data_IF_026232078769
#
_entry.id   IF_026232078769
#
_cell.length_a   1.000
_cell.length_b   1.000
_cell.length_c   1.000
_cell.angle_alpha   90.00
_cell.angle_beta   90.00
_cell.angle_gamma   90.00
#
_symmetry.space_group_name_H-M   'P 1'
#
loop_
_entity.id
_entity.type
_entity.pdbx_description
1 polymer ?
#
# COMPACT_ATOMS: atom_id res chain seq x y z
N UNK A 1 -35.76 4.35 -9.98
CA UNK A 1 -35.90 5.40 -9.52
C UNK A 1 -35.38 5.29 -8.11
N UNK A 2 -34.25 5.11 -7.55
CA UNK A 2 -33.98 4.90 -5.45
C UNK A 2 -33.42 3.74 -5.62
N UNK A 3 -32.54 3.33 -6.79
CA UNK A 3 -31.25 2.25 -6.13
C UNK A 3 -29.73 2.98 -5.95
N UNK A 4 -29.43 2.47 -5.28
CA UNK A 4 -28.03 3.22 -4.73
C UNK A 4 -27.01 2.98 -5.57
N UNK A 5 -25.87 4.07 -5.77
CA UNK A 5 -25.02 4.33 -6.54
C UNK A 5 -23.59 4.36 -5.87
N UNK A 6 -22.98 2.88 -5.74
CA UNK A 6 -22.04 3.18 -5.61
C UNK A 6 -20.71 3.62 -6.33
N UNK A 7 -19.94 4.54 -5.43
CA UNK A 7 -18.77 4.93 -6.12
C UNK A 7 -17.31 4.69 -5.59
N UNK A 8 -16.97 3.54 -5.90
CA UNK A 8 -15.43 2.40 -5.46
C UNK A 8 -14.14 3.70 -5.70
N UNK A 9 -13.24 2.91 -5.21
CA UNK A 9 -11.56 3.96 -5.42
C UNK A 9 -11.69 3.36 -6.87
N UNK A 10 -11.26 5.01 -7.35
CA UNK A 10 -10.77 4.52 -8.98
C UNK A 10 -9.33 4.74 -9.46
N UNK A 11 -8.51 5.20 -8.06
CA UNK A 11 -7.24 5.19 -8.20
C UNK A 11 -6.63 5.93 -6.70
N UNK A 12 -5.08 5.18 -6.57
CA UNK A 12 -4.72 5.50 -5.48
C UNK A 12 -3.16 6.15 -5.26
N UNK A 13 -3.46 7.60 -4.96
CA UNK A 13 -1.81 8.39 -4.92
C UNK A 13 -1.67 8.88 -3.69
N UNK A 14 -0.82 7.66 -2.60
CA UNK A 14 -0.31 8.47 -1.57
C UNK A 14 0.65 9.62 -1.29
N UNK A 15 0.15 10.17 -0.05
CA UNK A 15 0.94 11.62 0.07
C UNK A 15 2.41 11.02 0.53
N UNK A 16 3.82 11.55 0.50
CA UNK A 16 5.44 11.40 0.98
C UNK A 16 5.45 13.12 1.23
N UNK A 17 6.03 13.32 2.46
CA UNK A 17 6.28 14.09 3.71
C UNK A 17 8.09 13.91 2.96
N UNK A 18 8.34 14.95 2.30
CA UNK A 18 9.76 15.17 1.75
C UNK A 18 10.64 16.13 2.61
N UNK A 19 11.65 16.41 2.97
CA UNK A 19 12.28 17.29 3.30
C UNK A 19 14.14 17.29 2.66
N UNK A 20 14.29 18.38 2.31
CA UNK A 20 15.85 18.64 2.15
C UNK A 20 16.79 17.98 3.47
N UNK A 21 18.09 18.45 2.67
CA UNK A 21 19.51 17.62 3.57
C UNK A 21 19.40 18.92 5.19
N UNK A 22 18.91 18.77 5.78
CA UNK A 22 20.02 19.76 7.28
C UNK A 22 20.85 19.45 7.78
N UNK A 23 22.25 19.56 7.38
CA UNK A 23 23.87 18.79 7.38
C UNK A 23 24.08 19.11 8.81
N UNK A 24 23.82 20.54 8.98
CA UNK A 24 23.68 20.89 10.46
C UNK A 24 22.71 20.32 11.62
N UNK A 25 21.65 19.84 11.57
CA UNK A 25 20.78 18.95 12.47
C UNK A 25 21.41 17.58 12.17
N UNK A 26 22.17 17.19 11.54
CA UNK A 26 21.69 15.57 11.01
C UNK A 26 20.99 15.17 9.97
N UNK A 27 20.11 16.25 9.99
CA UNK A 27 18.56 15.49 8.89
C UNK A 27 19.57 15.21 7.52
N UNK A 28 18.78 13.93 6.95
CA UNK A 28 19.19 13.53 5.59
C UNK A 28 18.05 13.89 4.68
N UNK A 29 18.13 13.81 3.16
CA UNK A 29 17.79 14.07 2.69
C UNK A 29 16.21 13.17 2.92
N UNK A 30 14.95 13.44 2.20
CA UNK A 30 14.41 12.51 1.78
C UNK A 30 13.44 13.63 0.20
N UNK A 31 13.55 13.93 -0.12
CA UNK A 31 13.42 14.11 -0.82
C UNK A 31 13.61 14.57 -2.57
N UNK A 32 13.93 12.92 -2.76
CA UNK A 32 14.19 12.37 -3.70
C UNK A 32 13.14 11.86 -5.10
N UNK A 33 11.96 12.35 -4.42
CA UNK A 33 10.88 12.11 -5.35
C UNK A 33 10.52 13.34 -6.21
N UNK A 34 10.08 13.21 -7.54
CA UNK A 34 9.38 13.61 -8.47
C UNK A 34 8.02 14.35 -8.01
N UNK A 35 6.69 15.58 -8.57
CA UNK A 35 5.57 15.42 -8.60
C UNK A 35 4.55 13.83 -8.62
N UNK A 36 5.33 12.97 -9.18
CA UNK A 36 4.37 11.94 -9.28
C UNK A 36 5.27 10.54 -10.05
N UNK A 37 5.44 9.62 -8.75
CA UNK A 37 5.93 8.33 -9.02
C UNK A 37 5.04 7.44 -9.33
N UNK A 38 5.33 5.89 -9.98
CA UNK A 38 4.47 5.17 -9.80
C UNK A 38 5.56 3.68 -9.11
N UNK A 39 4.94 3.24 -8.47
CA UNK A 39 6.05 1.94 -7.98
C UNK A 39 5.31 0.87 -8.39
N UNK A 40 5.40 -0.21 -8.78
CA UNK A 40 5.28 -1.61 -8.66
C UNK A 40 5.02 -1.90 -7.52
N UNK A 41 3.87 -3.10 -7.41
CA UNK A 41 4.14 -3.85 -6.08
C UNK A 41 5.08 -4.20 -4.98
N UNK A 42 5.76 -4.61 -5.46
CA UNK A 42 6.88 -4.89 -4.66
C UNK A 42 7.60 -3.56 -4.04
N UNK A 43 8.27 -2.37 -4.52
CA UNK A 43 8.75 -0.78 -4.09
C UNK A 43 7.36 -0.37 -3.52
N UNK A 44 6.20 -0.33 -3.90
CA UNK A 44 5.20 0.19 -3.39
C UNK A 44 5.23 -0.48 -2.11
N UNK A 45 5.40 -1.48 -1.36
CA UNK A 45 5.38 -2.39 -0.08
C UNK A 45 6.24 -2.19 0.42
N UNK A 46 7.57 -1.73 0.48
CA UNK A 46 9.35 -1.54 0.92
C UNK A 46 8.07 0.00 1.70
N UNK A 47 7.86 1.15 0.74
CA UNK A 47 7.28 1.73 1.17
C UNK A 47 6.10 1.57 2.22
N UNK A 48 5.41 1.13 1.91
CA UNK A 48 3.96 0.81 2.79
C UNK A 48 5.07 0.08 4.16
N UNK A 49 5.71 -0.84 3.82
CA UNK A 49 5.96 -1.32 5.18
C UNK A 49 7.14 -0.22 6.31
N UNK A 50 7.41 0.65 5.89
CA UNK A 50 8.43 1.77 6.19
C UNK A 50 8.13 2.74 6.85
N UNK A 51 7.08 3.29 5.64
CA UNK A 51 6.29 4.70 6.04
C UNK A 51 7.12 5.80 6.45
N UNK A 52 8.09 5.99 5.78
CA UNK A 52 9.43 7.23 6.11
C UNK A 52 8.99 8.50 6.51
N UNK A 53 8.98 8.94 7.14
CA UNK A 53 8.79 10.55 7.14
C UNK A 53 10.39 11.29 7.60
N UNK A 54 10.56 12.07 7.62
CA UNK A 54 11.73 13.74 7.40
C UNK A 54 11.52 14.13 8.87
N UNK A 55 10.94 14.29 10.03
CA UNK A 55 10.45 14.69 10.93
C UNK A 55 10.22 14.58 12.42
N UNK A 56 10.92 13.13 12.65
CA UNK A 56 10.87 12.81 13.95
C UNK A 56 11.22 13.16 15.13
N UNK A 57 11.31 13.77 16.00
CA UNK A 57 12.08 14.68 17.18
C UNK A 57 13.00 13.61 17.82
N UNK A 58 12.86 12.31 17.29
CA UNK A 58 13.53 11.25 18.65
C UNK A 58 14.90 10.83 18.35
N UNK A 59 14.93 10.57 16.80
CA UNK A 59 16.27 9.75 16.17
C UNK A 59 17.13 10.30 14.99
N UNK A 60 18.38 10.26 15.22
CA UNK A 60 19.00 10.17 13.82
C UNK A 60 19.33 9.98 12.31
N UNK A 61 17.88 10.12 12.11
CA UNK A 61 17.61 8.79 10.65
C UNK A 61 15.98 9.04 10.50
N UNK A 62 15.63 8.82 9.16
CA UNK A 62 14.48 8.64 8.71
C UNK A 62 13.62 8.03 9.91
N UNK A 63 12.64 8.90 10.73
CA UNK A 63 11.53 8.29 11.54
C UNK A 63 10.49 7.25 10.66
N UNK A 64 10.09 6.53 10.94
CA UNK A 64 9.07 5.59 10.50
C UNK A 64 7.71 5.98 11.24
N UNK A 65 6.40 6.30 10.96
CA UNK A 65 5.00 6.07 11.10
C UNK A 65 4.82 4.50 11.56
N UNK A 66 5.52 3.33 11.29
CA UNK A 66 4.96 2.20 11.18
C UNK A 66 4.00 1.52 10.07
N UNK A 67 3.75 0.74 9.67
CA UNK A 67 3.51 0.28 8.57
C UNK A 67 1.98 0.63 8.22
N UNK A 68 1.59 1.06 6.81
CA UNK A 68 0.77 2.05 6.62
C UNK A 68 0.38 3.58 7.17
N UNK A 69 1.26 3.77 8.19
CA UNK A 69 1.13 4.50 9.17
C UNK A 69 0.22 4.57 10.13
N UNK A 70 0.13 3.36 10.36
CA UNK A 70 -0.66 2.76 11.79
C UNK A 70 -0.02 2.16 12.89
N UNK A 71 1.35 2.80 12.80
CA UNK A 71 1.84 1.96 14.13
C UNK A 71 1.96 2.53 15.45
N UNK A 72 0.99 3.89 15.59
CA UNK A 72 0.60 4.55 16.79
C UNK A 72 -0.50 3.77 17.14
N UNK A 73 -1.01 3.15 16.38
CA UNK A 73 -2.82 2.68 15.87
C UNK A 73 -3.09 1.43 15.82
N UNK A 74 -1.76 0.23 16.17
CA UNK A 74 -2.62 -0.56 15.72
C UNK A 74 -1.90 -1.72 16.50
N UNK A 75 -2.77 -2.14 17.42
CA UNK A 75 -2.90 -2.84 18.77
C UNK A 75 -2.41 -4.48 18.40
N UNK A 76 -2.31 -4.89 16.63
CA UNK A 76 -1.52 -6.37 16.68
C UNK A 76 -0.31 -6.00 15.26
N UNK A 77 -0.33 -7.42 15.58
CA UNK A 77 0.74 -7.05 14.30
C UNK A 77 1.15 -6.94 13.53
N UNK A 78 1.41 -5.67 12.28
CA UNK A 78 1.79 -5.00 11.78
C UNK A 78 1.30 -6.16 9.93
N UNK A 79 2.24 -6.87 9.99
CA UNK A 79 1.87 -8.08 9.03
C UNK A 79 0.60 -8.29 8.47
N UNK A 80 -0.63 -8.38 9.26
CA UNK A 80 -1.77 -8.17 9.43
C UNK A 80 -2.48 -7.61 8.39
N UNK A 81 -2.14 -6.21 8.51
CA UNK A 81 -2.45 -5.13 7.60
C UNK A 81 -2.13 -5.01 6.46
N UNK A 82 -0.64 -5.85 6.25
CA UNK A 82 0.48 -5.37 5.30
C UNK A 82 -0.71 -6.89 4.56
N UNK A 83 -0.46 -7.99 4.67
CA UNK A 83 -1.43 -8.69 4.12
C UNK A 83 -2.62 -8.67 3.49
N UNK A 84 -3.49 -8.01 4.14
CA UNK A 84 -4.88 -7.44 3.71
C UNK A 84 -4.96 -6.33 2.51
N UNK A 85 -3.67 -5.18 3.07
CA UNK A 85 -3.71 -4.40 1.94
C UNK A 85 -2.92 -5.18 0.51
N UNK A 86 -2.06 -6.23 0.60
CA UNK A 86 -1.18 -6.40 -0.83
C UNK A 86 -2.42 -7.51 -1.46
N UNK A 87 -2.91 -8.03 -1.10
CA UNK A 87 -4.71 -8.63 -1.44
C UNK A 87 -5.70 -7.68 -1.92
N UNK A 88 -5.71 -6.45 -1.52
CA UNK A 88 -6.69 -5.62 -1.76
C UNK A 88 -6.01 -4.40 -3.08
N UNK A 89 -4.95 -4.60 -3.42
CA UNK A 89 -4.39 -4.24 -4.46
C UNK A 89 -4.19 -5.31 -5.65
N UNK A 90 -3.89 -6.20 -5.21
CA UNK A 90 -3.91 -7.20 -6.32
C UNK A 90 -5.45 -7.58 -7.00
N UNK A 91 -6.54 -7.15 -5.90
CA UNK A 91 -7.83 -7.94 -6.04
C UNK A 91 -8.35 -6.94 -7.21
N UNK A 92 -8.02 -5.63 -6.79
CA UNK A 92 -8.28 -4.39 -7.42
C UNK A 92 -7.43 -3.67 -8.51
N UNK A 93 -5.95 -4.13 -8.57
CA UNK A 93 -5.54 -3.64 -10.04
C UNK A 93 -5.22 -2.41 -9.76
N UNK A 94 -5.29 -1.40 -8.54
CA UNK A 94 -5.46 -0.05 -8.42
C UNK A 94 -3.54 -0.16 -8.59
N UNK A 95 -3.34 0.79 -9.32
CA UNK A 95 -2.28 0.89 -9.23
C UNK A 95 -1.29 2.37 -7.78
N UNK A 96 -0.14 1.89 -7.28
CA UNK A 96 0.47 2.40 -6.78
C UNK A 96 1.61 3.57 -7.12
N UNK A 97 0.30 4.76 -7.31
CA UNK A 97 0.73 6.34 -7.40
C UNK A 97 1.28 6.80 -6.13
N UNK A 98 2.06 8.14 -5.65
CA UNK A 98 2.65 8.81 -4.95
C UNK A 98 3.11 10.45 -5.12
N UNK A 99 2.83 11.44 -4.09
CA UNK A 99 3.05 12.40 -4.39
C UNK A 99 3.73 13.21 -3.44
N UNK A 100 4.37 14.10 -3.62
CA UNK A 100 5.57 14.40 -2.59
C UNK A 100 4.49 15.99 -1.82
N UNK A 101 5.35 16.33 -0.83
CA UNK A 101 4.70 17.17 -0.16
C UNK A 101 5.92 18.06 0.52
N UNK A 102 6.54 19.73 1.14
CA UNK A 102 7.40 20.08 1.15
C UNK A 102 8.24 19.75 0.38
N UNK A 103 8.71 19.37 -0.03
CA UNK A 103 9.89 19.41 -0.99
C UNK A 103 10.20 18.53 -2.14
N UNK A 104 10.90 19.21 -3.44
CA UNK A 104 11.32 18.09 -4.52
C UNK A 104 12.54 18.75 -4.79
N UNK A 105 13.49 17.45 -4.44
CA UNK A 105 14.95 18.19 -4.21
C UNK A 105 15.19 18.72 -3.13
N UNK A 106 16.73 19.33 -2.78
CA UNK A 106 17.26 19.83 -1.86
C UNK A 106 16.70 21.61 -1.79
N UNK A 107 16.41 21.87 -3.21
CA UNK A 107 16.33 23.42 -3.32
C UNK A 107 14.89 23.72 -3.56
N UNK A 108 13.96 23.03 -3.94
CA UNK A 108 12.45 23.21 -4.87
C UNK A 108 11.60 22.93 -3.30
N UNK A 109 11.26 23.85 -2.80
CA UNK A 109 10.26 23.56 -1.60
C UNK A 109 8.70 24.24 -2.27
N UNK A 110 7.65 22.92 -2.24
CA UNK A 110 6.60 22.75 -2.50
C UNK A 110 5.11 22.95 -1.82
N UNK A 111 5.88 22.47 -0.61
CA UNK A 111 4.64 23.00 0.68
C UNK A 111 3.38 21.87 0.26
N UNK A 112 2.19 22.00 0.05
CA UNK A 112 1.18 21.24 -0.34
C UNK A 112 0.66 21.72 -1.94
N UNK A 113 1.52 22.53 -2.51
CA UNK A 113 1.07 22.61 -4.04
C UNK A 113 1.19 21.51 -4.78
N UNK A 114 1.90 20.67 -4.91
CA UNK A 114 2.21 19.50 -5.35
C UNK A 114 0.57 18.65 -4.92
N UNK A 115 0.52 18.77 -3.76
CA UNK A 115 -0.68 17.48 -3.35
C UNK A 115 -2.29 18.22 -3.58
N UNK A 116 -2.44 19.58 -4.01
CA UNK A 116 -3.57 19.98 -4.14
C UNK A 116 -3.77 19.55 -5.89
N UNK A 117 -2.46 20.03 -6.24
CA UNK A 117 -2.72 20.48 -8.10
C UNK A 117 -2.95 18.58 -8.47
N UNK A 118 -2.08 18.35 -8.63
CA UNK A 118 -2.12 16.75 -8.94
C UNK A 118 -3.33 15.92 -8.40
N UNK A 119 -4.22 15.64 -7.94
CA UNK A 119 -5.58 15.38 -7.97
C UNK A 119 -6.58 16.17 -9.57
N UNK A 120 -5.99 17.65 -9.58
CA UNK A 120 -6.99 18.39 -10.50
C UNK A 120 -6.47 17.65 -11.97
N UNK A 121 -5.31 17.75 -12.17
CA UNK A 121 -4.86 16.65 -13.28
C UNK A 121 -5.10 15.31 -13.69
N UNK A 122 -5.20 14.93 -12.45
CA UNK A 122 -5.74 13.28 -12.39
C UNK A 122 -7.01 13.22 -12.57
N UNK A 123 -8.15 14.24 -12.33
CA UNK A 123 -9.27 13.71 -12.51
C UNK A 123 -9.88 13.86 -13.67
N UNK A 124 -8.88 14.78 -14.67
CA UNK A 124 -9.10 15.36 -16.30
C UNK A 124 -8.52 14.00 -16.55
N UNK A 125 -7.94 12.52 -16.25
CA UNK A 125 -7.42 11.82 -17.01
C UNK A 125 -8.51 10.94 -17.35
N UNK A 126 -8.49 9.71 -18.60
CA UNK A 126 -9.54 9.14 -18.73
C UNK A 126 -9.08 7.66 -17.70
N UNK A 127 -9.65 6.71 -17.79
CA UNK A 127 -9.15 5.34 -17.25
C UNK A 127 -8.10 4.65 -17.81
N UNK A 128 -7.85 5.09 -18.71
CA UNK A 128 -6.54 4.57 -20.01
C UNK A 128 -5.70 5.22 -19.88
N UNK A 129 -6.13 6.60 -19.57
CA UNK A 129 -4.83 7.42 -19.58
C UNK A 129 -4.30 7.62 -18.07
N UNK A 130 -4.70 6.83 -17.10
CA UNK A 130 -4.19 6.51 -15.65
C UNK A 130 -3.37 5.16 -15.13
N UNK A 131 -3.52 4.14 -16.54
CA UNK A 131 -2.67 2.67 -16.53
C UNK A 131 -1.25 3.13 -16.87
N UNK A 132 -0.76 2.72 -16.13
CA UNK A 132 0.53 2.10 -16.27
C UNK A 132 1.10 1.85 -16.91
N UNK A 133 0.76 0.70 -17.67
CA UNK A 133 1.19 -0.37 -18.83
C UNK A 133 1.15 1.15 -20.30
N UNK A 134 -0.09 1.93 -20.16
CA UNK A 134 -0.02 2.94 -21.27
C UNK A 134 0.66 4.27 -20.85
N UNK A 135 1.17 4.61 -19.72
CA UNK A 135 1.78 5.70 -19.27
C UNK A 135 3.45 5.32 -19.61
N UNK A 136 3.64 4.04 -19.43
CA UNK A 136 5.10 3.68 -19.55
C UNK A 136 5.07 3.18 -21.15
N UNK A 137 4.10 2.66 -21.90
CA UNK A 137 3.79 2.59 -23.22
C UNK A 137 4.17 3.60 -24.11
N UNK A 138 3.66 4.78 -23.39
CA UNK A 138 3.61 6.04 -23.87
C UNK A 138 4.94 6.87 -23.24
N UNK A 139 5.91 6.04 -22.69
CA UNK A 139 7.12 6.95 -22.05
C UNK A 139 6.85 8.44 -21.34
N UNK A 140 5.21 8.14 -20.52
CA UNK A 140 5.20 9.39 -20.04
C UNK A 140 5.55 8.95 -18.46
N UNK A 141 6.26 7.90 -18.47
CA UNK A 141 6.67 7.24 -17.42
C UNK A 141 7.97 6.63 -17.50
N UNK A 142 9.00 7.18 -16.86
CA UNK A 142 10.48 6.86 -17.18
C UNK A 142 11.13 6.21 -15.86
N UNK A 143 11.50 4.60 -15.89
CA UNK A 143 11.89 4.24 -14.85
C UNK A 143 13.23 4.55 -14.17
N UNK A 144 13.70 4.84 -13.19
CA UNK A 144 14.56 4.95 -12.47
C UNK A 144 15.55 3.61 -12.18
N UNK A 145 17.05 3.78 -12.41
CA UNK A 145 17.80 2.11 -12.42
C UNK A 145 18.94 2.39 -11.45
N UNK A 146 19.48 1.73 -11.02
CA UNK A 146 20.40 1.53 -10.04
C UNK A 146 21.67 1.96 -10.73
N UNK A 147 22.43 2.53 -10.14
CA UNK A 147 23.89 2.95 -10.35
C UNK A 147 24.35 3.34 -9.57
N UNK A 148 26.18 3.40 -9.81
CA UNK A 148 27.05 3.53 -8.53
C UNK A 148 27.97 4.90 -8.15
N UNK A 149 27.56 5.13 -7.58
CA UNK A 149 28.14 6.55 -7.10
C UNK A 149 29.53 6.36 -5.90
N UNK A 150 30.90 6.79 -6.06
CA UNK A 150 31.96 6.24 -4.86
C UNK A 150 32.16 5.10 -4.38
N UNK A 151 31.60 4.31 -5.23
CA UNK A 151 31.78 2.68 -5.17
C UNK A 151 30.62 2.25 -4.10
N UNK A 152 29.26 3.09 -3.79
CA UNK A 152 28.57 2.68 -3.60
C UNK A 152 27.44 2.07 -4.22
N UNK A 153 26.68 1.12 -4.46
CA UNK A 153 25.02 0.82 -5.02
C UNK A 153 24.54 1.88 -4.74
N UNK A 154 23.68 2.89 -5.91
CA UNK A 154 22.38 3.45 -5.19
C UNK A 154 21.57 2.87 -5.50
N UNK A 155 20.51 2.31 -5.28
CA UNK A 155 19.44 1.67 -5.50
C UNK A 155 18.28 2.13 -5.46
N UNK A 156 18.58 2.94 -7.21
CA UNK A 156 17.28 4.31 -7.20
C UNK A 156 15.90 3.51 -7.84
N UNK A 157 16.22 2.19 -8.30
CA UNK A 157 14.99 1.41 -8.53
C UNK A 157 14.09 1.13 -7.88
N UNK A 158 14.22 1.44 -6.13
CA UNK A 158 13.26 1.31 -5.25
C UNK A 158 12.35 2.48 -5.75
N UNK A 159 12.33 3.36 -6.08
CA UNK A 159 11.72 5.03 -6.60
C UNK A 159 10.97 4.75 -7.47
N UNK A 160 10.95 3.29 -8.29
CA UNK A 160 9.81 2.80 -9.10
C UNK A 160 10.29 3.66 -10.98
N UNK A 161 8.69 4.36 -11.00
CA UNK A 161 8.75 5.10 -12.11
C UNK A 161 8.43 6.98 -11.78
N UNK A 162 8.60 7.22 -12.55
CA UNK A 162 8.25 9.16 -12.46
C UNK A 162 7.87 9.52 -13.45
N UNK A 163 7.13 10.29 -13.78
CA UNK A 163 6.43 11.31 -14.89
C UNK A 163 7.60 11.91 -15.42
N UNK A 164 7.25 12.13 -16.82
CA UNK A 164 8.45 12.81 -17.68
C UNK A 164 8.20 14.40 -18.13
N UNK A 165 8.75 14.87 -18.72
CA UNK A 165 7.90 16.09 -19.57
C UNK A 165 7.13 15.72 -20.32
N UNK A 166 7.27 14.71 -21.12
CA UNK A 166 6.35 14.02 -22.04
C UNK A 166 4.64 14.17 -21.31
N UNK A 167 4.59 13.67 -20.27
CA UNK A 167 3.44 13.58 -19.29
C UNK A 167 3.07 14.90 -19.30
N UNK A 168 3.37 15.56 -18.67
CA UNK A 168 3.56 17.69 -18.49
C UNK A 168 2.61 17.75 -19.48
N UNK A 169 3.41 18.15 -21.04
CA UNK A 169 3.01 18.21 -22.20
C UNK A 169 1.99 17.82 -22.42
N UNK A 170 1.62 16.56 -22.11
CA UNK A 170 0.20 15.97 -22.45
C UNK A 170 -1.27 15.98 -22.02
N UNK A 171 -0.74 16.08 -20.15
CA UNK A 171 -1.74 16.40 -19.28
C UNK A 171 -1.97 17.93 -18.51
N UNK A 172 -0.92 18.30 -18.33
CA UNK A 172 -0.68 19.56 -17.23
C UNK A 172 -1.60 20.51 -17.89
N UNK A 173 -1.62 20.36 -19.64
CA UNK A 173 -2.32 21.41 -20.55
C UNK A 173 -3.80 21.56 -20.30
N UNK A 174 -4.23 20.50 -19.47
CA UNK A 174 -5.55 20.55 -18.99
C UNK A 174 -6.05 21.73 -17.69
N UNK A 175 -4.79 22.32 -17.71
CA UNK A 175 -4.91 23.16 -15.94
C UNK A 175 -4.17 24.34 -16.54
N UNK A 176 -3.38 24.07 -16.62
CA UNK A 176 -2.30 25.05 -17.08
C UNK A 176 -2.06 25.80 -18.79
N UNK A 177 -2.26 26.99 -18.78
CA UNK A 177 -1.96 27.53 -20.24
C UNK A 177 -0.38 26.96 -20.62
N UNK A 178 0.81 27.25 -19.72
CA UNK A 178 2.25 27.04 -19.75
C UNK A 178 3.12 25.89 -18.85
N UNK A 179 2.59 24.54 -18.97
CA UNK A 179 2.82 23.87 -17.83
C UNK A 179 4.01 23.16 -17.96
N UNK A 180 4.88 23.45 -19.11
CA UNK A 180 6.73 23.63 -18.90
C UNK A 180 6.98 24.30 -18.37
N UNK A 181 6.66 26.06 -17.75
CA UNK A 181 7.02 26.82 -17.05
C UNK A 181 6.79 26.70 -15.31
N UNK A 182 5.90 25.44 -15.38
CA UNK A 182 5.63 25.30 -13.79
C UNK A 182 6.64 24.09 -13.65
N UNK A 183 6.75 23.06 -14.10
CA UNK A 183 7.62 21.61 -13.81
C UNK A 183 8.57 21.76 -14.71
N UNK A 184 9.89 22.65 -14.41
CA UNK A 184 10.90 21.97 -15.43
C UNK A 184 11.98 21.54 -15.40
N UNK A 185 13.19 21.07 -14.95
CA UNK A 185 13.98 20.10 -15.16
C UNK A 185 14.17 19.91 -14.04
N UNK A 186 14.56 20.87 -13.34
CA UNK A 186 15.39 20.81 -11.50
C UNK A 186 13.83 19.83 -10.89
N UNK A 187 12.47 20.10 -11.34
CA UNK A 187 11.37 19.48 -10.61
C UNK A 187 11.26 18.12 -10.62
N UNK A 188 11.19 18.09 -11.95
CA UNK A 188 10.81 16.27 -13.03
C UNK A 188 12.43 15.34 -12.65
N UNK A 189 13.50 16.22 -12.42
CA UNK A 189 14.69 15.36 -12.33
C UNK A 189 15.15 16.21 -11.15
N UNK A 190 14.79 15.41 -9.65
CA UNK A 190 16.08 16.93 -8.61
C UNK A 190 16.82 16.51 -8.54
N UNK A 191 17.53 15.04 -8.94
CA UNK A 191 18.89 14.55 -8.67
C UNK A 191 19.84 15.80 -10.02
N UNK A 192 19.50 17.09 -10.73
CA UNK A 192 19.99 17.93 -10.81
C UNK A 192 20.30 18.88 -10.21
N UNK A 193 19.42 19.01 -9.16
CA UNK A 193 19.44 19.88 -8.36
C UNK A 193 21.04 19.67 -6.94
N UNK A 194 21.15 18.41 -6.77
CA UNK A 194 22.17 17.99 -6.28
C UNK A 194 22.39 16.62 -6.36
N UNK A 195 23.47 15.61 -6.83
CA UNK A 195 23.79 14.86 -7.17
C UNK A 195 23.93 13.32 -5.90
N UNK A 196 24.72 14.60 -5.14
CA UNK A 196 25.32 13.44 -4.03
C UNK A 196 24.22 13.69 -2.53
N UNK A 197 22.86 14.78 -2.85
CA UNK A 197 22.30 14.63 -1.56
C UNK A 197 20.77 13.93 -1.88
N UNK A 198 21.02 13.28 -3.56
CA UNK A 198 19.84 12.42 -3.87
C UNK A 198 20.29 11.42 -4.34
N UNK A 199 21.41 10.62 -4.05
CA UNK A 199 22.12 9.80 -4.06
C UNK A 199 22.10 9.26 -2.51
N UNK A 200 22.42 10.10 -1.28
CA UNK A 200 22.13 9.85 -0.29
C UNK A 200 21.00 9.86 0.61
N UNK A 201 19.81 10.57 -0.40
CA UNK A 201 18.14 10.44 0.15
C UNK A 201 17.96 9.02 0.13
N UNK A 202 18.79 8.13 -1.19
CA UNK A 202 18.22 7.01 -1.51
C UNK A 202 18.85 6.07 -0.79
N UNK A 203 19.96 6.29 -0.17
CA UNK A 203 20.94 5.11 0.69
C UNK A 203 20.21 5.40 2.23
N UNK A 204 19.54 6.28 2.60
CA UNK A 204 19.16 7.18 3.57
C UNK A 204 17.51 5.72 3.75
N UNK A 205 16.94 5.45 2.43
CA UNK A 205 15.86 5.37 2.30
C UNK A 205 15.81 3.78 2.21
N UNK A 206 17.01 3.09 1.52
CA UNK A 206 17.09 1.64 1.82
C UNK A 206 18.07 1.30 3.04
N UNK A 207 18.50 1.97 3.74
CA UNK A 207 19.05 1.68 5.20
C UNK A 207 17.85 1.81 5.98
N UNK A 208 16.80 2.70 5.90
CA UNK A 208 15.94 2.85 6.91
C UNK A 208 14.57 1.72 6.54
N UNK A 209 14.43 1.28 5.23
CA UNK A 209 13.71 0.27 5.33
C UNK A 209 14.07 -1.29 5.37
N UNK A 210 15.78 -1.16 5.33
CA UNK A 210 16.27 -2.45 5.66
C UNK A 210 16.05 -2.81 7.30
N UNK A 211 16.51 -1.78 8.10
CA UNK A 211 15.98 -1.54 9.82
C UNK A 211 14.37 -2.12 10.18
N UNK A 212 13.47 -1.51 9.27
CA UNK A 212 12.23 -1.42 9.67
C UNK A 212 12.17 -3.02 9.39
N UNK A 213 12.52 -3.45 8.27
CA UNK A 213 12.15 -4.71 7.93
C UNK A 213 12.61 -5.99 9.03
N UNK A 214 13.55 -5.69 9.53
CA UNK A 214 14.64 -6.55 10.42
C UNK A 214 13.58 -6.48 11.85
N UNK A 215 12.89 -5.84 11.86
CA UNK A 215 12.08 -5.86 13.30
C UNK A 215 10.83 -6.87 13.20
N UNK A 216 10.28 -7.54 12.05
CA UNK A 216 9.44 -8.39 11.46
C UNK A 216 9.83 -9.62 11.68
N UNK A 217 11.11 -9.85 11.79
CA UNK A 217 12.37 -10.94 11.93
C UNK A 217 12.39 -11.15 13.37
N UNK A 218 12.94 -10.05 13.76
CA UNK A 218 13.05 -10.09 15.47
C UNK A 218 11.63 -10.52 16.24
N UNK A 219 10.28 -10.24 15.85
CA UNK A 219 9.29 -10.55 16.47
C UNK A 219 8.91 -11.63 16.26
N UNK A 220 8.99 -12.38 15.18
CA UNK A 220 8.75 -13.39 14.66
C UNK A 220 7.40 -13.34 13.91
N UNK A 221 6.69 -12.12 13.36
CA UNK A 221 6.08 -11.44 12.42
C UNK A 221 6.15 -11.27 11.17
N UNK A 222 7.38 -12.60 10.48
CA UNK A 222 7.70 -12.34 9.13
C UNK A 222 7.26 -13.68 8.91
N UNK A 223 7.15 -14.33 9.81
CA UNK A 223 6.48 -15.63 9.50
C UNK A 223 4.88 -15.98 9.53
N UNK A 224 4.16 -14.48 9.42
CA UNK A 224 2.85 -14.68 8.96
C UNK A 224 2.81 -13.82 8.04
N UNK A 225 3.79 -13.38 7.38
CA UNK A 225 3.56 -12.64 6.05
C UNK A 225 3.14 -13.49 4.89
N UNK A 226 2.47 -13.15 3.91
CA UNK A 226 1.67 -13.95 3.06
C UNK A 226 3.08 -13.69 2.24
N UNK A 227 3.15 -15.15 1.27
CA UNK A 227 4.38 -15.54 0.54
C UNK A 227 5.03 -14.22 -0.46
N UNK A 228 4.72 -13.59 -1.08
CA UNK A 228 5.12 -11.88 -1.65
C UNK A 228 5.74 -11.70 -0.81
N UNK A 229 5.08 -10.68 0.57
CA UNK A 229 5.91 -10.18 1.25
C UNK A 229 6.61 -10.60 2.13
N UNK A 230 6.51 -12.26 2.47
CA UNK A 230 7.84 -12.67 3.16
C UNK A 230 9.21 -12.72 2.10
N UNK A 231 8.64 -12.97 0.53
CA UNK A 231 10.33 -13.03 -0.02
C UNK A 231 10.54 -11.36 -0.55
N UNK A 232 9.64 -10.27 -0.05
CA UNK A 232 10.11 -8.46 0.32
C UNK A 232 10.90 -8.60 1.52
N UNK A 233 10.31 -8.79 2.64
CA UNK A 233 11.05 -8.39 4.08
C UNK A 233 12.93 -9.38 3.80
N UNK A 234 13.07 -10.57 3.34
CA UNK A 234 14.20 -11.01 2.81
C UNK A 234 15.11 -9.73 2.01
N UNK A 235 14.14 -9.40 1.35
CA UNK A 235 15.23 -8.62 -0.35
C UNK A 235 15.11 -7.30 0.84
N UNK A 236 14.47 -6.93 1.33
CA UNK A 236 14.80 -5.33 2.27
C UNK A 236 16.15 -5.59 3.12
N UNK A 237 15.90 -6.86 4.06
CA UNK A 237 17.12 -7.01 5.20
C UNK A 237 18.70 -8.11 4.44
N UNK A 238 18.47 -8.55 3.30
CA UNK A 238 19.32 -9.59 2.76
C UNK A 238 19.76 -9.15 1.41
N UNK A 239 18.93 -8.11 0.53
CA UNK A 239 19.36 -8.22 -0.55
C UNK A 239 18.70 -9.32 -1.51
N UNK A 240 18.23 -10.04 -1.12
CA UNK A 240 17.72 -11.09 -1.89
C UNK A 240 17.09 -12.23 -1.01
N UNK A 241 15.95 -12.94 -2.02
CA UNK A 241 15.13 -14.04 -1.14
C UNK A 241 15.65 -15.38 -1.88
N UNK A 242 16.01 -16.33 -1.23
CA UNK A 242 16.63 -17.61 -2.09
C UNK A 242 17.45 -17.41 -3.39
N UNK A 243 18.45 -16.69 -3.25
CA UNK A 243 19.78 -15.96 -4.12
C UNK A 243 18.58 -15.27 -5.25
N UNK A 244 17.37 -14.83 -5.18
CA UNK A 244 16.82 -14.07 -6.29
C UNK A 244 16.34 -12.14 -5.74
N UNK A 245 16.83 -11.70 -6.30
CA UNK A 245 17.11 -10.05 -6.40
C UNK A 245 15.17 -9.52 -6.53
N UNK A 246 14.94 -8.33 -6.03
CA UNK A 246 13.46 -7.94 -6.62
C UNK A 246 13.72 -7.97 -8.20
N UNK A 247 14.64 -7.65 -8.96
CA UNK A 247 14.33 -7.56 -10.49
C UNK A 247 13.89 -8.87 -11.21
N UNK A 248 13.70 -10.35 -10.68
CA UNK A 248 14.01 -11.63 -11.09
C UNK A 248 12.65 -11.68 -11.18
N UNK A 249 12.21 -12.26 -12.38
CA UNK A 249 10.96 -12.64 -12.63
C UNK A 249 10.18 -13.49 -11.81
N UNK A 250 10.72 -14.46 -11.50
CA UNK A 250 10.10 -15.37 -10.23
C UNK A 250 9.38 -14.83 -8.88
N UNK A 251 10.04 -13.47 -8.47
CA UNK A 251 9.91 -12.90 -7.32
C UNK A 251 8.91 -11.53 -7.98
N UNK A 252 8.86 -11.27 -9.06
CA UNK A 252 8.00 -10.21 -9.33
C UNK A 252 6.96 -10.86 -9.72
N UNK A 253 6.52 -12.07 -10.28
CA UNK A 253 5.42 -13.31 -10.65
C UNK A 253 4.84 -13.69 -9.17
N UNK A 254 5.07 -13.47 -7.93
CA UNK A 254 4.42 -13.06 -6.65
C UNK A 254 3.17 -11.83 -6.05
N UNK A 255 3.51 -11.07 -7.06
CA UNK A 255 2.83 -9.67 -7.22
C UNK A 255 2.04 -9.87 -8.12
N UNK A 256 1.52 -10.75 -8.93
CA UNK A 256 0.59 -10.36 -9.59
C UNK A 256 -1.02 -11.38 -8.84
N UNK A 257 -2.12 -10.58 -10.08
CA UNK A 257 -3.19 -10.99 -9.73
C UNK A 257 -3.60 -12.53 -9.98
N UNK A 258 -2.92 -13.17 -10.79
CA UNK A 258 -3.38 -14.63 -11.22
C UNK A 258 -2.77 -15.96 -10.53
N UNK A 259 -1.01 -15.28 -10.04
CA UNK A 259 -0.23 -16.02 -9.25
C UNK A 259 -1.22 -16.34 -7.60
N UNK A 260 -1.50 -15.03 -7.31
CA UNK A 260 -2.20 -14.67 -5.97
C UNK A 260 -3.66 -15.76 -6.21
N UNK A 261 -4.27 -15.63 -6.68
CA UNK A 261 -5.48 -16.88 -7.02
C UNK A 261 -5.89 -17.86 -7.55
N UNK A 262 -3.84 -17.92 -8.03
CA UNK A 262 -4.63 -20.17 -8.21
C UNK A 262 -3.43 -20.19 -6.74
N UNK A 263 -3.09 -19.78 -5.77
CA UNK A 263 -2.19 -20.05 -4.27
C UNK A 263 -2.99 -20.43 -3.95
N UNK A 264 -2.72 -21.25 -2.89
CA UNK A 264 -3.13 -22.24 -1.91
C UNK A 264 -3.12 -21.65 -0.48
N UNK A 265 -2.00 -20.02 -0.73
CA UNK A 265 -2.04 -19.37 0.45
C UNK A 265 -3.57 -18.41 0.46
N UNK A 266 -3.53 -17.99 -0.80
CA UNK A 266 -5.15 -17.04 -1.06
C UNK A 266 -6.04 -17.84 -0.12
N UNK A 267 -6.15 -19.17 -1.41
CA UNK A 267 -7.49 -20.60 -0.54
C UNK A 267 -7.53 -20.74 0.75
N UNK A 268 -6.39 -20.52 1.35
CA UNK A 268 -6.54 -20.69 2.82
C UNK A 268 -7.04 -19.14 3.85
N UNK A 269 -7.32 -18.35 2.92
CA UNK A 269 -7.84 -16.95 3.76
C UNK A 269 -8.92 -16.81 3.31
N UNK A 270 -9.62 -17.78 1.99
CA UNK A 270 -10.83 -17.46 2.07
C UNK A 270 -11.50 -18.72 2.90
N UNK A 271 -11.02 -19.82 3.22
CA UNK A 271 -11.33 -20.84 3.76
C UNK A 271 -11.36 -20.33 5.30
N UNK A 272 -10.47 -19.69 6.38
CA UNK A 272 -10.57 -19.03 7.10
C UNK A 272 -11.25 -17.86 7.74
N UNK A 273 -11.80 -17.51 6.31
CA UNK A 273 -13.26 -16.38 6.28
C UNK A 273 -14.30 -17.38 6.85
N UNK A 274 -14.53 -18.00 6.58
CA UNK A 274 -15.72 -18.87 5.88
C UNK A 274 -15.49 -19.54 7.57
N UNK A 275 -14.57 -20.37 8.07
CA UNK A 275 -14.59 -20.35 9.23
C UNK A 275 -14.74 -19.54 10.16
N UNK A 276 -14.17 -18.61 10.52
CA UNK A 276 -14.90 -17.60 10.85
C UNK A 276 -16.28 -16.97 11.05
N UNK A 277 -16.81 -16.87 9.64
CA UNK A 277 -18.17 -16.36 9.66
C UNK A 277 -19.25 -17.84 10.14
N UNK A 278 -18.66 -18.53 10.14
CA UNK A 278 -19.33 -20.14 10.76
C UNK A 278 -19.58 -19.86 12.22
N UNK A 279 -18.72 -19.51 12.56
CA UNK A 279 -18.42 -19.76 14.42
C UNK A 279 -19.24 -18.32 14.84
N UNK A 280 -19.18 -17.31 14.16
CA UNK A 280 -19.81 -15.78 14.33
C UNK A 280 -20.94 -16.10 14.29
N UNK A 281 -21.85 -17.00 13.22
CA UNK A 281 -23.13 -17.36 12.88
C UNK A 281 -23.56 -18.10 13.83
N UNK A 282 -23.19 -19.56 14.38
CA UNK A 282 -23.04 -19.83 15.58
C UNK A 282 -22.76 -19.14 16.76
N UNK A 283 -22.59 -18.50 17.34
CA UNK A 283 -22.43 -17.63 18.19
C UNK A 283 -23.49 -17.27 18.91
N UNK A 284 -24.23 -15.92 17.17
CA UNK A 284 -25.33 -15.61 17.19
C UNK A 284 -26.86 -16.50 17.59
N UNK A 285 -26.69 -17.69 17.11
CA UNK A 285 -27.51 -18.53 17.43
C UNK A 285 -27.57 -18.88 18.47
N UNK A 286 -26.63 -19.41 19.30
CA UNK A 286 -26.29 -19.79 20.55
C UNK A 286 -27.01 -18.56 21.27
N UNK A 287 -26.66 -17.04 21.32
CA UNK A 287 -26.74 -15.82 21.84
C UNK A 287 -28.50 -15.83 22.28
N UNK A 288 -29.10 -15.83 21.05
CA UNK A 288 -30.45 -15.77 20.62
C UNK A 288 -31.43 -16.50 21.53
N UNK A 289 -30.58 -18.04 21.25
CA UNK A 289 -31.75 -19.21 22.04
C UNK A 289 -31.24 -19.09 23.58
N UNK A 290 -30.21 -18.90 23.87
CA UNK A 290 -30.11 -18.79 25.28
C UNK A 290 -31.18 -17.67 25.88
N UNK A 291 -31.15 -16.08 25.30
CA UNK A 291 -31.78 -15.30 25.66
C UNK A 291 -33.35 -15.27 25.84
N UNK A 292 -33.80 -16.06 24.48
CA UNK A 292 -35.22 -16.89 24.69
C UNK A 292 -35.87 -17.22 25.69
N UNK A 293 -34.69 -18.14 26.45
CA UNK A 293 -34.87 -19.03 27.24
C UNK A 293 -35.38 -18.46 28.80
N UNK A 294 -34.78 -17.15 29.08
CA UNK A 294 -34.93 -16.48 29.92
C UNK A 294 -36.86 -15.53 29.91
N UNK A 295 -37.33 -16.12 31.24
CA UNK A 295 -38.79 -16.11 31.09
C UNK A 295 -39.04 -14.71 31.59
N UNK A 296 -37.86 -13.96 32.07
CA UNK A 296 -38.07 -12.50 33.08
C UNK A 296 -37.84 -11.38 31.89
N UNK A 297 -37.62 -12.06 30.42
CA UNK A 297 -37.26 -11.10 29.35
C UNK A 297 -38.98 -11.72 27.90
N UNK A 298 -39.84 -12.32 28.67
CA UNK A 298 -40.63 -12.95 27.42
C UNK A 298 -40.77 -11.24 27.01
N UNK A 299 -41.51 -10.62 27.17
CA UNK A 299 -42.30 -9.18 26.82
C UNK A 299 -40.87 -9.06 25.15
N UNK A 300 -40.07 -8.87 26.11
CA UNK A 300 -38.78 -7.86 25.52
C UNK A 300 -38.57 -9.56 23.63
N UNK A 301 -38.59 -10.51 23.90
CA UNK A 301 -38.50 -11.38 23.04
C UNK A 301 -39.43 -11.22 21.98
N UNK A 302 -40.65 -10.59 22.57
CA UNK A 302 -41.85 -9.80 21.35
C UNK A 302 -41.20 -8.97 20.70
N UNK A 303 -40.96 -8.14 21.23
CA UNK A 303 -41.40 -6.64 21.23
C UNK A 303 -40.01 -6.56 20.58
N UNK A 304 -38.74 -7.18 20.69
CA UNK A 304 -37.58 -7.07 19.74
C UNK A 304 -37.38 -7.65 18.62
N UNK A 305 -37.99 -8.66 17.87
CA UNK A 305 -38.59 -9.66 17.42
C UNK A 305 -37.31 -10.43 17.13
N UNK A 306 -37.17 -11.37 18.31
CA UNK A 306 -36.00 -12.40 18.79
C UNK A 306 -36.25 -13.29 17.79
N UNK A 307 -37.46 -13.93 17.76
CA UNK A 307 -38.14 -15.36 16.74
C UNK A 307 -36.99 -15.18 15.24
N UNK A 308 -37.48 -13.80 14.80
CA UNK A 308 -37.37 -13.79 13.37
C UNK A 308 -35.69 -13.85 13.21
N UNK A 309 -35.10 -12.42 14.35
CA UNK A 309 -33.66 -12.74 14.48
C UNK A 309 -33.08 -13.95 14.15
N UNK A 310 -33.68 -15.02 15.13
CA UNK A 310 -32.93 -16.38 15.43
C UNK A 310 -32.83 -17.24 13.94
N UNK A 311 -34.14 -16.83 13.35
CA UNK A 311 -35.25 -17.41 12.30
C UNK A 311 -33.56 -17.37 11.15
N UNK A 312 -33.67 -15.88 10.93
CA UNK A 312 -32.22 -14.78 9.90
C UNK A 312 -31.01 -15.59 10.16
N UNK A 313 -30.30 -15.73 11.40
CA UNK A 313 -29.39 -16.12 12.10
C UNK A 313 -28.91 -17.45 11.64
N UNK A 314 -29.88 -18.47 11.82
CA UNK A 314 -30.29 -19.99 11.25
C UNK A 314 -29.75 -19.87 9.93
N UNK A 315 -30.47 -19.37 9.03
CA UNK A 315 -30.59 -18.79 7.74
C UNK A 315 -28.93 -18.31 7.40
N UNK A 316 -28.44 -17.34 7.61
CA UNK A 316 -26.84 -17.18 7.66
C UNK A 316 -26.07 -18.33 8.29
N UNK A 317 -26.19 -18.57 9.29
CA UNK A 317 -25.38 -19.92 9.43
C UNK A 317 -25.34 -20.69 8.46
N UNK A 318 -26.60 -21.50 8.31
CA UNK A 318 -26.32 -22.84 7.18
C UNK A 318 -25.84 -22.13 5.88
N UNK A 319 -25.99 -20.64 5.46
CA UNK A 319 -25.71 -20.34 3.78
C UNK A 319 -23.90 -20.19 4.12
N UNK A 320 -23.69 -19.27 5.29
CA UNK A 320 -21.86 -19.70 5.15
C UNK A 320 -21.30 -20.75 5.83
N UNK A 321 -22.04 -21.60 5.98
CA UNK A 321 -21.56 -23.48 6.07
C UNK A 321 -21.70 -24.06 4.68
N UNK A 322 -22.42 -23.39 3.49
CA UNK A 322 -22.56 -24.41 2.32
C UNK A 322 -20.89 -23.91 1.82
N UNK A 323 -20.98 -25.29 0.97
CA UNK A 323 -19.37 -25.25 0.01
C UNK A 323 -19.41 -23.74 -0.87
N UNK A 324 -20.64 -23.39 -1.81
CA UNK A 324 -21.18 -22.15 -2.65
C UNK A 324 -20.67 -21.10 -1.88
N UNK A 325 -20.46 -21.22 -0.24
CA UNK A 325 -20.20 -19.56 0.16
C UNK A 325 -18.40 -19.19 -0.33
N UNK A 326 -17.81 -20.76 -0.27
CA UNK A 326 -16.34 -20.09 -0.32
C UNK A 326 -16.52 -19.90 -2.27
N UNK A 327 -17.05 -20.00 -3.00
CA UNK A 327 -17.23 -19.49 -4.40
C UNK A 327 -17.15 -17.64 -4.34
N UNK A 328 -18.69 -17.56 -3.23
CA UNK A 328 -18.83 -16.02 -3.40
C UNK A 328 -17.88 -15.28 -2.63
N UNK A 329 -16.69 -15.90 -2.00
CA UNK A 329 -15.67 -15.26 -1.24
C UNK A 329 -14.49 -14.57 -1.98
N UNK A 330 -14.28 -15.61 -3.12
CA UNK A 330 -13.29 -15.65 -4.17
C UNK A 330 -13.54 -14.02 -4.59
N UNK A 331 -12.34 -13.51 -4.67
CA UNK A 331 -12.40 -12.20 -5.17
C UNK A 331 -12.51 -11.18 -3.99
N UNK A 332 -12.36 -11.62 -2.54
CA UNK A 332 -12.63 -10.52 -1.59
C UNK A 332 -11.35 -10.75 -0.48
N UNK A 333 -10.58 -10.41 0.39
CA UNK A 333 -9.05 -10.20 1.28
C UNK A 333 -9.58 -11.63 2.44
N UNK A 334 -10.27 -12.62 1.91
CA UNK A 334 -10.62 -13.71 3.17
C UNK A 334 -10.58 -13.00 4.39
N UNK A 335 -9.91 -13.67 4.98
CA UNK A 335 -9.56 -13.41 6.37
C UNK A 335 -7.82 -13.88 6.95
N UNK A 336 -6.78 -13.26 7.41
CA UNK A 336 -5.50 -13.11 7.89
C UNK A 336 -5.55 -13.78 9.00
N UNK A 337 -3.99 -14.91 9.04
CA UNK A 337 -3.84 -15.55 10.60
C UNK A 337 -3.37 -14.85 11.34
N UNK A 338 -4.63 -14.52 12.42
CA UNK A 338 -4.15 -14.02 13.16
C UNK A 338 -3.62 -14.65 14.29
N UNK A 339 -2.43 -14.10 15.30
CA UNK A 339 -1.87 -14.83 16.17
C UNK A 339 -1.74 -13.64 17.27
N UNK A 340 -3.05 -13.90 17.92
CA UNK A 340 -3.36 -13.60 19.36
C UNK A 340 -2.31 -13.67 20.44
#
# INVERSE_FOLDING_TARGET
>A
AGAAVPMPVSAVLSGRRNNPPEPEKGIRSLAVYNPIHYQELPELFMDFISALTGKSPSTTGAGSEGALTKGPFNALLPITDLNNALVSYLLTGLAGFSTPAGHIGPSVRVDHDISLLIPEIWCRLSPEERDPKYLIGEQLLEKLEDYELDGKTILASRLGYRITSRFIRRFAGRVFDNPNKVFDTAILKPETQDPAAFADGVLHITEAQERVARYYFQDGSAELACPPLQALLHIMTEGHYQGKRITDPEIRSLFTLESMLASDWYADRLRLRQQRDQKLWQRHVQALERFQMLEEFADEVVSLKIDQRLELSRRRLAEVSAAEYLQRLHGTLGADRLRL
#
